data_IF_431748281580
#
_entry.id   IF_431748281580
#
_cell.length_a   1.000
_cell.length_b   1.000
_cell.length_c   1.000
_cell.angle_alpha   90.00
_cell.angle_beta   90.00
_cell.angle_gamma   90.00
#
_symmetry.space_group_name_H-M   'P 1'
#
loop_
_entity.id
_entity.type
_entity.pdbx_description
1 polymer ?
#
# COMPACT_ATOMS: atom_id res chain seq x y z
N UNK A 1 -18.65 13.49 7.92
CA UNK A 1 -17.92 12.76 8.59
C UNK A 1 -17.09 12.09 7.45
N UNK A 2 -16.01 11.95 7.16
CA UNK A 2 -14.91 11.01 6.17
C UNK A 2 -15.10 9.45 7.23
N UNK A 3 -15.25 8.59 6.27
CA UNK A 3 -15.25 7.19 6.88
C UNK A 3 -14.14 6.76 6.68
N UNK A 4 -13.16 5.81 7.40
CA UNK A 4 -12.58 5.10 6.70
C UNK A 4 -12.92 3.47 6.33
N UNK A 5 -12.41 3.48 5.28
CA UNK A 5 -12.42 2.01 4.48
C UNK A 5 -11.88 1.10 4.37
N UNK A 6 -12.11 -0.15 4.43
CA UNK A 6 -10.19 -1.13 4.31
C UNK A 6 -9.72 -1.06 3.65
N UNK A 7 -8.46 -1.21 3.93
CA UNK A 7 -7.46 -0.92 2.55
C UNK A 7 -6.40 -1.50 3.36
N UNK A 8 -5.03 -1.15 3.11
CA UNK A 8 -3.66 -1.55 3.01
C UNK A 8 -3.41 -1.17 4.77
N UNK A 9 -3.55 -0.41 5.22
CA UNK A 9 -3.85 -0.33 6.64
C UNK A 9 -3.78 1.71 6.92
N UNK A 10 -4.54 2.05 7.99
CA UNK A 10 -4.85 3.28 8.18
C UNK A 10 -3.27 3.81 8.78
N UNK A 11 -2.61 4.71 7.98
CA UNK A 11 -1.49 5.42 8.91
C UNK A 11 -1.64 7.38 9.23
N UNK A 12 -0.60 8.11 8.73
CA UNK A 12 -0.75 9.47 9.51
C UNK A 12 -0.49 9.85 10.61
N UNK A 13 0.07 11.05 11.36
CA UNK A 13 0.40 11.42 12.41
C UNK A 13 -0.40 10.87 13.63
N UNK A 14 -1.85 11.36 13.59
CA UNK A 14 -2.66 11.45 14.95
C UNK A 14 -3.23 9.71 14.51
N UNK A 15 -4.08 9.28 13.73
CA UNK A 15 -4.76 7.69 14.10
C UNK A 15 -3.76 6.64 15.37
N UNK A 16 -2.37 6.40 14.52
CA UNK A 16 -2.20 5.30 15.20
C UNK A 16 -0.77 5.66 16.44
N UNK A 17 -0.97 6.85 16.53
CA UNK A 17 0.34 7.46 17.73
C UNK A 17 -1.18 7.79 18.87
N UNK A 18 -2.25 8.19 18.48
CA UNK A 18 -2.98 8.53 19.79
C UNK A 18 -3.61 7.16 20.75
N UNK A 19 -3.85 5.87 19.07
CA UNK A 19 -4.30 4.49 19.73
C UNK A 19 -3.23 4.01 20.49
N UNK A 20 -2.41 4.05 20.83
CA UNK A 20 -0.39 3.93 21.66
C UNK A 20 -1.07 4.62 22.79
N UNK A 21 -1.02 5.63 22.64
CA UNK A 21 -1.12 6.66 23.93
C UNK A 21 -2.11 6.72 24.72
N UNK A 22 -3.69 6.14 24.19
CA UNK A 22 -4.25 5.48 24.93
C UNK A 22 -4.36 4.44 25.11
N UNK A 23 -3.94 3.36 24.67
CA UNK A 23 -3.49 1.96 25.10
C UNK A 23 -2.21 2.00 26.75
N UNK A 24 -1.02 2.65 26.69
CA UNK A 24 -0.29 3.37 27.22
C UNK A 24 -0.97 3.82 28.65
N UNK A 25 -1.84 4.34 28.16
CA UNK A 25 -2.37 5.15 29.36
C UNK A 25 -3.37 4.52 30.57
N UNK A 26 -4.13 3.29 29.66
CA UNK A 26 -4.87 2.99 30.69
C UNK A 26 -4.39 1.78 31.05
N UNK A 27 -3.30 1.29 30.39
CA UNK A 27 -2.26 0.13 31.13
C UNK A 27 -1.42 1.00 32.52
N UNK A 28 -1.45 2.42 32.90
CA UNK A 28 -1.34 2.79 34.14
C UNK A 28 -2.42 2.62 35.06
N UNK A 29 -3.35 2.25 34.20
CA UNK A 29 -4.68 2.11 35.35
C UNK A 29 -5.29 0.76 35.85
N UNK A 30 -4.37 -0.29 35.02
CA UNK A 30 -5.11 -1.63 34.89
C UNK A 30 -6.09 -2.00 34.51
N UNK A 31 -6.61 -1.14 32.98
CA UNK A 31 -7.76 -1.26 32.24
C UNK A 31 -7.10 -1.89 30.93
N UNK A 32 -8.11 -2.87 30.87
CA UNK A 32 -7.54 -3.85 29.54
C UNK A 32 -8.36 -3.93 28.29
N UNK A 33 -7.80 -2.65 27.28
CA UNK A 33 -8.52 -1.67 26.59
C UNK A 33 -8.45 -3.04 25.02
N UNK A 34 -8.68 -4.39 24.97
CA UNK A 34 -8.60 -5.31 23.95
C UNK A 34 -9.29 -5.10 22.93
N UNK A 35 -10.37 -4.53 22.51
CA UNK A 35 -11.19 -4.10 21.23
C UNK A 35 -9.89 -3.03 20.86
N UNK A 36 -9.34 -1.56 21.44
CA UNK A 36 -8.29 -0.42 20.41
C UNK A 36 -7.08 -1.82 20.58
N UNK A 37 -6.71 -2.67 21.38
CA UNK A 37 -5.45 -3.34 21.08
C UNK A 37 -5.67 -4.21 20.15
N UNK A 38 -6.78 -4.98 19.95
CA UNK A 38 -7.01 -5.93 18.54
C UNK A 38 -7.32 -5.16 17.48
N UNK A 39 -7.88 -3.93 17.33
CA UNK A 39 -8.04 -3.31 16.02
C UNK A 39 -6.81 -2.46 15.37
N UNK A 40 -5.58 -2.13 16.51
CA UNK A 40 -4.14 -2.01 15.81
C UNK A 40 -3.76 -3.03 15.60
N UNK A 41 -3.45 -4.48 15.94
CA UNK A 41 -2.88 -5.56 15.62
C UNK A 41 -3.57 -5.69 13.97
N UNK A 42 -4.94 -5.73 14.07
CA UNK A 42 -5.49 -5.83 12.07
C UNK A 42 -4.84 -5.01 11.39
N UNK A 43 -5.09 -3.98 11.88
CA UNK A 43 -4.85 -2.60 11.11
C UNK A 43 -2.88 -2.72 10.55
N UNK A 44 -2.62 -3.36 11.86
CA UNK A 44 -0.91 -3.64 11.23
C UNK A 44 -0.06 -4.75 10.04
N UNK A 45 -1.17 -5.57 10.60
CA UNK A 45 -1.33 -6.55 9.95
C UNK A 45 -1.70 -6.59 8.17
N UNK A 46 -2.12 -5.82 8.19
CA UNK A 46 -2.83 -5.65 6.61
C UNK A 46 -1.80 -5.23 5.38
N UNK A 47 -0.96 -4.16 5.67
CA UNK A 47 0.19 -4.41 4.74
C UNK A 47 1.17 -5.99 4.15
N UNK A 48 0.60 -6.78 5.48
CA UNK A 48 1.39 -8.46 4.75
C UNK A 48 0.15 -8.67 4.12
N UNK A 49 -1.14 -8.59 4.53
CA UNK A 49 -2.13 -9.49 4.15
C UNK A 49 -2.41 -8.97 2.33
N UNK A 50 -1.83 -7.85 2.34
CA UNK A 50 -2.16 -7.22 0.64
C UNK A 50 -0.70 -7.63 -0.38
N UNK A 51 0.60 -7.92 0.70
CA UNK A 51 1.42 -8.88 0.19
C UNK A 51 1.01 -10.36 -0.39
N UNK A 52 0.25 -10.53 0.65
CA UNK A 52 -0.11 -12.19 0.55
C UNK A 52 -1.01 -12.25 -0.76
N UNK A 53 -2.06 -11.46 -1.27
CA UNK A 53 -2.84 -11.39 -1.77
C UNK A 53 -2.03 -10.98 -3.43
N UNK A 54 -1.31 -10.21 -2.87
CA UNK A 54 0.10 -10.55 -4.75
C UNK A 54 0.33 -11.52 -5.22
N UNK A 55 0.98 -12.38 -3.41
CA UNK A 55 1.47 -13.72 -3.80
C UNK A 55 1.11 -14.66 -4.50
N UNK A 56 -0.49 -14.98 -3.74
CA UNK A 56 -1.18 -15.32 -4.29
C UNK A 56 -1.91 -15.49 -5.36
N UNK A 57 -1.98 -14.14 -5.60
CA UNK A 57 -2.59 -13.77 -7.91
C UNK A 57 -1.25 -14.44 -8.59
N UNK A 58 0.08 -13.96 -7.97
CA UNK A 58 1.37 -14.61 -8.78
C UNK A 58 1.50 -16.41 -9.22
N UNK A 59 1.10 -16.38 -8.00
CA UNK A 59 0.48 -18.11 -8.06
C UNK A 59 -0.29 -19.09 -9.16
N UNK A 60 -1.59 -18.35 -8.87
CA UNK A 60 -3.01 -18.23 -9.39
C UNK A 60 -2.19 -18.30 -11.22
N UNK A 61 -1.74 -17.30 -11.40
CA UNK A 61 -0.71 -17.18 -12.89
C UNK A 61 0.40 -18.56 -12.98
N UNK A 62 0.83 -19.44 -12.13
CA UNK A 62 1.99 -20.19 -12.25
C UNK A 62 3.50 -19.51 -12.72
N UNK A 63 3.44 -17.78 -11.82
CA UNK A 63 4.52 -17.16 -12.39
C UNK A 63 5.06 -17.38 -10.24
N UNK A 64 6.31 -17.07 -10.47
CA UNK A 64 6.98 -16.82 -9.16
C UNK A 64 6.73 -15.03 -9.08
N UNK A 65 7.08 -14.75 -7.88
CA UNK A 65 6.98 -13.39 -7.49
C UNK A 65 8.19 -13.38 -7.15
N UNK A 66 9.30 -13.96 -6.96
CA UNK A 66 10.49 -13.58 -6.73
C UNK A 66 11.03 -12.85 -8.14
N UNK A 67 12.29 -12.44 -7.83
CA UNK A 67 12.55 -11.36 -9.30
C UNK A 67 11.58 -10.81 -9.87
N UNK A 68 10.40 -10.38 -9.97
CA UNK A 68 9.49 -9.54 -10.23
C UNK A 68 9.26 -8.30 -9.94
N UNK A 69 8.87 -7.72 -10.83
CA UNK A 69 8.51 -6.15 -10.57
C UNK A 69 7.61 -5.37 -10.15
N UNK A 70 6.97 -5.35 -9.07
CA UNK A 70 5.80 -4.50 -8.86
C UNK A 70 5.64 -3.16 -8.56
N UNK A 71 4.90 -2.53 -9.12
CA UNK A 71 4.56 -1.23 -8.95
C UNK A 71 3.74 -0.74 -8.35
N UNK A 72 4.22 0.31 -7.23
CA UNK A 72 3.06 0.67 -6.44
C UNK A 72 2.67 1.91 -6.56
N UNK A 73 1.03 2.28 -6.28
CA UNK A 73 0.26 3.40 -7.00
C UNK A 73 -0.16 3.76 -6.14
N UNK A 74 0.52 5.16 -5.40
CA UNK A 74 0.35 6.06 -4.18
C UNK A 74 0.99 5.97 -2.86
N UNK A 75 1.65 6.37 -2.23
CA UNK A 75 2.49 5.73 -1.01
C UNK A 75 1.99 6.66 -0.34
N UNK A 76 1.36 7.69 -0.15
CA UNK A 76 1.07 9.16 0.63
C UNK A 76 -0.14 8.31 1.79
N UNK A 77 -0.27 8.66 3.00
CA UNK A 77 -0.97 7.91 4.11
C UNK A 77 -2.36 8.36 3.80
N UNK A 78 -2.82 8.94 2.95
CA UNK A 78 -3.80 9.29 2.41
C UNK A 78 -3.98 10.11 1.39
N UNK A 79 -5.27 10.10 0.76
CA UNK A 79 -5.27 10.74 -0.75
C UNK A 79 -5.07 11.74 -0.61
N UNK A 80 -4.63 11.98 -1.73
CA UNK A 80 -4.85 13.66 -2.54
C UNK A 80 -3.93 14.49 -1.46
N UNK A 81 -2.93 14.39 -0.86
CA UNK A 81 -2.03 14.54 -0.03
C UNK A 81 -0.61 14.27 -0.08
N UNK A 82 0.46 15.27 0.21
CA UNK A 82 2.10 14.89 -0.17
C UNK A 82 2.36 14.80 1.60
N UNK A 83 2.26 13.67 1.70
CA UNK A 83 2.21 13.07 3.38
C UNK A 83 2.52 11.52 3.57
N UNK A 84 3.75 11.52 3.71
CA UNK A 84 3.92 9.62 3.76
C UNK A 84 4.13 9.24 5.55
N UNK A 85 3.77 9.91 6.17
CA UNK A 85 4.14 9.99 7.75
C UNK A 85 3.54 8.91 8.19
N UNK A 86 4.12 7.32 8.77
CA UNK A 86 3.56 6.16 8.98
C UNK A 86 2.55 6.05 7.75
N UNK A 87 2.35 6.19 6.60
CA UNK A 87 1.99 4.93 5.57
C UNK A 87 2.07 3.77 5.46
N UNK A 88 1.38 3.17 5.09
CA UNK A 88 1.54 1.13 5.49
C UNK A 88 1.83 0.92 3.61
N UNK A 89 2.32 1.57 3.17
CA UNK A 89 3.21 1.63 1.61
C UNK A 89 4.52 1.37 1.90
N UNK A 90 5.13 1.75 3.42
CA UNK A 90 6.46 1.23 3.63
C UNK A 90 6.48 0.01 4.24
N UNK A 91 5.56 -0.77 5.04
CA UNK A 91 5.50 -2.10 5.28
C UNK A 91 5.03 -2.76 4.12
N UNK A 92 4.82 -2.45 3.32
CA UNK A 92 4.45 -3.55 2.12
C UNK A 92 5.58 -3.25 0.93
N UNK A 93 6.36 -2.64 0.87
CA UNK A 93 7.62 -1.80 0.19
C UNK A 93 8.72 -2.87 0.94
N UNK A 94 8.71 -3.13 2.40
CA UNK A 94 9.81 -4.01 3.20
C UNK A 94 9.55 -5.16 2.53
N UNK A 95 8.24 -5.65 2.75
CA UNK A 95 7.69 -6.97 2.88
C UNK A 95 7.96 -7.37 1.43
N UNK A 96 7.95 -6.53 0.74
CA UNK A 96 8.01 -7.07 -1.11
C UNK A 96 10.00 -6.89 -1.20
N UNK A 97 10.54 -6.06 -0.40
CA UNK A 97 12.14 -6.31 -0.85
C UNK A 97 12.36 -7.86 0.00
N UNK A 98 11.66 -8.04 1.38
CA UNK A 98 12.24 -9.02 1.66
C UNK A 98 12.20 -10.64 0.49
N UNK A 99 10.98 -10.35 -0.12
CA UNK A 99 10.44 -11.54 -1.19
C UNK A 99 11.51 -11.24 -2.35
N UNK A 100 12.32 -10.51 -2.60
CA UNK A 100 13.27 -10.18 -3.29
C UNK A 100 12.69 -9.78 -4.67
N UNK A 101 11.47 -9.02 -4.44
CA UNK A 101 11.15 -8.09 -5.72
C UNK A 101 11.64 -6.75 -5.51
N UNK A 102 11.39 -6.42 -7.14
CA UNK A 102 11.68 -5.54 -7.49
C UNK A 102 10.90 -3.89 -7.51
N UNK A 103 11.01 -3.34 -6.30
CA UNK A 103 9.64 -2.36 -6.39
C UNK A 103 10.26 -1.04 -6.85
N UNK A 104 8.62 -0.52 -7.76
CA UNK A 104 8.84 0.75 -8.13
C UNK A 104 7.68 1.60 -7.76
N UNK A 105 8.05 2.49 -7.62
CA UNK A 105 6.61 3.78 -6.84
C UNK A 105 6.42 4.48 -7.65
N UNK A 106 4.91 5.16 -8.28
CA UNK A 106 4.78 6.05 -8.70
C UNK A 106 3.26 6.74 -7.83
N UNK A 107 3.54 8.23 -7.15
CA UNK A 107 2.98 8.86 -6.52
C UNK A 107 2.81 10.10 -7.48
N UNK A 108 1.79 10.56 -7.66
CA UNK A 108 1.56 12.04 -8.31
C UNK A 108 1.93 13.45 -7.41
N UNK A 109 2.01 13.32 -6.01
CA UNK A 109 2.57 14.05 -5.10
C UNK A 109 3.97 14.15 -5.04
N UNK A 110 4.26 12.84 -5.43
CA UNK A 110 6.23 12.44 -5.35
C UNK A 110 7.17 12.44 -6.58
N UNK A 111 6.32 13.22 -7.59
CA UNK A 111 7.18 12.86 -8.86
C UNK A 111 9.03 13.09 -8.98
N UNK A 112 9.99 12.45 -9.31
CA UNK A 112 11.10 11.98 -8.85
C UNK A 112 11.35 12.73 -7.64
N UNK A 113 11.18 11.74 -6.63
CA UNK A 113 11.43 12.04 -5.33
C UNK A 113 12.07 10.49 -4.38
N UNK A 114 12.91 10.39 -3.71
CA UNK A 114 13.21 9.42 -3.20
C UNK A 114 12.66 8.84 -1.97
N UNK A 115 11.79 8.17 -1.67
CA UNK A 115 10.44 7.63 -0.91
C UNK A 115 10.48 6.23 -0.51
N UNK A 116 11.07 5.86 1.15
CA UNK A 116 11.23 5.09 1.41
C UNK A 116 12.61 4.30 0.73
N UNK A 117 13.64 4.62 -0.21
CA UNK A 117 14.44 4.39 -0.50
C UNK A 117 14.42 4.05 -1.96
N UNK A 118 13.30 4.55 -2.40
CA UNK A 118 13.31 4.26 -3.89
C UNK A 118 13.23 5.20 -4.50
N UNK A 119 13.60 5.71 -5.38
CA UNK A 119 12.97 7.11 -6.69
C UNK A 119 11.89 6.50 -7.43
N UNK A 120 11.29 7.51 -7.40
CA UNK A 120 9.51 7.28 -7.55
C UNK A 120 9.55 7.91 -9.22
N UNK A 121 9.18 7.16 -9.46
CA UNK A 121 8.51 7.26 -11.36
C UNK A 121 8.01 8.66 -11.94
N UNK A 122 8.69 8.78 -12.87
CA UNK A 122 7.60 9.93 -13.48
C UNK A 122 6.48 10.35 -14.60
N UNK A 123 6.89 8.60 -15.03
CA UNK A 123 5.88 8.53 -16.15
C UNK A 123 5.18 7.22 -15.56
N UNK A 124 3.99 7.29 -15.69
CA UNK A 124 2.84 6.10 -14.89
C UNK A 124 2.50 5.20 -16.21
N UNK A 125 3.06 5.72 -17.47
CA UNK A 125 2.79 4.29 -18.63
C UNK A 125 3.84 3.49 -18.87
N UNK A 126 4.94 4.44 -18.05
CA UNK A 126 6.46 4.10 -18.53
C UNK A 126 6.43 2.54 -17.23
N UNK A 127 6.17 3.30 -16.20
CA UNK A 127 5.71 2.63 -15.03
C UNK A 127 5.75 0.92 -15.13
N UNK A 128 4.16 1.55 -15.46
CA UNK A 128 2.78 0.34 -15.76
C UNK A 128 3.99 -1.17 -16.95
N UNK A 129 4.40 -0.31 -17.89
CA UNK A 129 4.62 -1.08 -19.24
C UNK A 129 5.89 -1.68 -18.78
N UNK A 130 6.67 -1.92 -17.52
CA UNK A 130 7.92 -2.55 -16.98
C UNK A 130 7.58 -3.81 -15.87
N UNK A 131 6.13 -3.11 -15.61
CA UNK A 131 6.00 -3.93 -13.74
C UNK A 131 5.13 -5.27 -14.38
N UNK A 132 5.53 -6.22 -13.91
CA UNK A 132 4.91 -7.68 -13.46
C UNK A 132 3.54 -7.60 -12.34
N UNK A 133 3.43 -6.47 -11.86
CA UNK A 133 1.69 -6.89 -11.13
C UNK A 133 2.22 -5.40 -10.67
N UNK A 134 0.57 -4.95 -10.09
CA UNK A 134 0.87 -3.79 -9.73
C UNK A 134 -0.22 -3.89 -8.33
N UNK A 135 -0.03 -2.63 -6.94
CA UNK A 135 -0.64 -2.40 -6.20
C UNK A 135 -1.12 -1.14 -6.01
N UNK A 136 -2.56 -0.90 -5.86
CA UNK A 136 -3.30 0.01 -5.64
C UNK A 136 -2.89 0.39 -3.92
N UNK A 137 -2.05 1.37 -3.36
CA UNK A 137 -2.15 1.63 -1.67
C UNK A 137 -3.18 2.58 -1.64
N UNK A 138 -2.66 3.74 -2.42
CA UNK A 138 -3.68 5.65 -2.06
C UNK A 138 -4.22 5.48 -3.15
N UNK A 139 -5.63 5.64 -3.20
CA UNK A 139 -6.31 6.58 -3.90
C UNK A 139 -6.52 7.65 -4.15
N UNK A 140 -5.34 8.59 -4.92
CA UNK A 140 -5.26 9.30 -5.60
C UNK A 140 -6.56 9.45 -6.96
N UNK A 141 -7.15 10.91 -7.19
CA UNK A 141 -7.84 11.42 -7.73
C UNK A 141 -7.66 10.60 -9.26
N UNK A 142 -6.64 11.17 -9.47
CA UNK A 142 -5.94 10.30 -11.12
C UNK A 142 -6.04 9.22 -11.26
N UNK A 143 -6.23 8.08 -10.09
CA UNK A 143 -6.24 6.72 -10.39
C UNK A 143 -7.19 6.17 -10.24
N UNK A 144 -8.70 7.19 -10.59
CA UNK A 144 -9.93 6.68 -10.38
C UNK A 144 -10.39 6.80 -12.49
N UNK A 145 -9.46 7.24 -12.85
CA UNK A 145 -9.45 7.44 -14.36
C UNK A 145 -8.54 5.78 -14.64
N UNK A 146 -8.36 5.05 -14.41
CA UNK A 146 -7.80 3.88 -14.57
C UNK A 146 -8.66 2.54 -14.94
N UNK A 147 -8.48 3.01 -16.09
CA UNK A 147 -9.79 1.35 -16.19
C UNK A 147 -9.13 -0.21 -16.25
N UNK A 148 -9.88 -0.78 -15.99
CA UNK A 148 -9.03 -2.50 -15.80
C UNK A 148 -7.93 -2.74 -17.08
N UNK A 149 -9.14 -2.28 -18.23
CA UNK A 149 -8.67 -3.04 -19.37
C UNK A 149 -7.14 -2.37 -19.79
N UNK A 150 -7.30 -0.97 -19.48
CA UNK A 150 -6.35 0.23 -19.94
C UNK A 150 -4.66 -0.93 -19.13
N UNK A 151 -5.03 -0.93 -17.64
CA UNK A 151 -3.86 -1.90 -16.95
C UNK A 151 -3.37 -2.91 -17.83
N UNK A 152 -4.45 -3.89 -17.96
CA UNK A 152 -4.11 -4.98 -18.70
C UNK A 152 -3.37 -5.07 -19.97
N UNK A 153 -3.75 -3.95 -20.85
CA UNK A 153 -3.40 -3.71 -22.07
C UNK A 153 -1.86 -3.37 -21.45
N UNK A 154 -1.55 -2.84 -20.85
CA UNK A 154 -0.04 -1.90 -19.99
C UNK A 154 1.33 -2.56 -19.57
N UNK A 155 0.38 -3.44 -18.69
CA UNK A 155 1.16 -4.62 -17.66
C UNK A 155 1.68 -5.72 -18.41
N UNK A 156 2.99 -6.10 -18.53
CA UNK A 156 3.76 -7.43 -18.99
C UNK A 156 2.82 -8.61 -18.02
N UNK A 157 2.06 -8.70 -17.09
CA UNK A 157 1.15 -9.55 -16.54
C UNK A 157 0.10 -9.22 -15.76
N UNK A 158 -1.22 -9.21 -15.89
CA UNK A 158 -2.19 -8.82 -15.56
C UNK A 158 -2.58 -8.65 -14.34
N UNK A 159 -1.85 -8.73 -13.45
CA UNK A 159 -2.32 -8.68 -12.22
C UNK A 159 -1.81 -7.36 -11.43
N UNK A 160 -2.96 -7.42 -10.75
CA UNK A 160 -3.36 -5.69 -9.89
C UNK A 160 -4.33 -6.51 -8.68
N UNK A 161 -3.73 -5.99 -7.59
CA UNK A 161 -4.75 -5.83 -6.56
C UNK A 161 -4.93 -4.16 -6.17
N UNK A 162 -6.03 -4.13 -6.36
CA UNK A 162 -7.02 -3.08 -5.47
C UNK A 162 -7.15 -3.32 -4.30
N UNK A 163 -6.24 -2.14 -3.29
CA UNK A 163 -6.84 -2.42 -2.01
C UNK A 163 -7.92 -1.47 -1.25
N UNK A 164 -8.45 -0.82 -2.64
CA UNK A 164 -8.79 0.75 -2.11
C UNK A 164 -10.63 0.67 -2.98
N UNK A 165 -11.10 -0.40 -4.02
CA UNK A 165 -12.36 -0.96 -4.45
C UNK A 165 -12.74 0.45 -5.06
N UNK A 166 -11.56 1.13 -5.90
CA UNK A 166 -11.83 2.02 -6.94
C UNK A 166 -12.12 1.86 -8.31
N UNK A 167 -11.86 0.37 -8.64
CA UNK A 167 -11.54 -0.02 -10.23
C UNK A 167 -12.25 -0.99 -10.42
#
# INVERSE_FOLDING_TARGET
FQIHYPGPGVGGPCLPINSYQYLNTAKKFDLPLKLVKTARTVNESMPLHVVKLLSDAFEEQNQQIRGSTVLLLGVSYKPDVKDIQISPAEKVIEKLKELNVHVRIYDPYFISKNIFGIDSEINLIDALSTSDGVILITPHKEFYNLKPTFLKSKLRNPIFIDTRCIL
#
